data_IF_431506597083
#
_entry.id   IF_431506597083
#
_cell.length_a   1.000
_cell.length_b   1.000
_cell.length_c   1.000
_cell.angle_alpha   90.00
_cell.angle_beta   90.00
_cell.angle_gamma   90.00
#
_symmetry.space_group_name_H-M   'P 1'
#
loop_
_entity.id
_entity.type
_entity.pdbx_description
1 polymer ?
#
# COMPACT_ATOMS: atom_id res chain seq x y z
N UNK A 1 -8.27 16.57 -17.08
CA UNK A 1 -9.19 15.12 -17.28
C UNK A 1 -10.33 15.27 -18.17
N UNK A 2 -10.91 14.59 -19.00
CA UNK A 2 -12.04 14.75 -19.73
C UNK A 2 -12.81 14.64 -18.79
N UNK A 3 -14.08 15.51 -18.81
CA UNK A 3 -15.33 15.17 -18.38
C UNK A 3 -15.97 14.27 -18.61
N UNK A 4 -16.95 13.43 -17.85
CA UNK A 4 -17.52 12.16 -18.17
C UNK A 4 -18.04 12.30 -19.25
N UNK A 5 -18.91 12.98 -20.23
CA UNK A 5 -19.38 13.50 -21.07
C UNK A 5 -18.24 13.56 -22.24
N UNK A 6 -16.83 13.61 -22.01
CA UNK A 6 -16.02 13.92 -23.13
C UNK A 6 -15.22 12.39 -22.98
N UNK A 7 -15.71 11.26 -22.35
CA UNK A 7 -14.55 10.21 -22.65
C UNK A 7 -14.92 9.80 -23.93
N UNK A 8 -14.30 9.30 -24.12
CA UNK A 8 -14.35 8.71 -25.61
C UNK A 8 -14.93 7.00 -25.56
N UNK A 9 -15.39 6.08 -26.25
CA UNK A 9 -15.38 4.71 -26.71
C UNK A 9 -14.10 3.95 -25.66
N UNK A 10 -12.95 4.45 -26.62
CA UNK A 10 -11.88 4.01 -26.26
C UNK A 10 -11.19 4.04 -24.47
N UNK A 11 -11.18 5.19 -23.92
CA UNK A 11 -11.30 5.62 -22.57
C UNK A 11 -12.11 5.22 -21.62
N UNK A 12 -13.30 4.63 -22.05
CA UNK A 12 -14.43 4.41 -21.24
C UNK A 12 -13.90 2.73 -21.31
N UNK A 13 -13.78 1.95 -22.28
CA UNK A 13 -12.80 0.63 -22.69
C UNK A 13 -11.83 -0.09 -21.45
N UNK A 14 -11.30 1.30 -21.34
CA UNK A 14 -9.79 1.44 -20.89
C UNK A 14 -9.90 1.71 -19.01
N UNK A 15 -11.06 2.23 -19.00
CA UNK A 15 -11.36 2.32 -16.99
C UNK A 15 -12.14 0.81 -17.12
N UNK A 16 -12.69 0.38 -17.91
CA UNK A 16 -13.42 -0.71 -17.66
C UNK A 16 -12.78 -2.16 -17.71
N UNK A 17 -11.20 -2.06 -18.63
CA UNK A 17 -10.46 -3.04 -18.43
C UNK A 17 -9.34 -3.07 -17.16
N UNK A 18 -9.43 -1.89 -16.71
CA UNK A 18 -8.71 -1.74 -15.46
C UNK A 18 -9.16 -2.33 -14.15
N UNK A 19 -10.73 -1.67 -14.35
CA UNK A 19 -11.77 -2.01 -13.11
C UNK A 19 -11.90 -3.82 -13.11
N UNK A 20 -12.09 -4.17 -14.22
CA UNK A 20 -12.17 -5.72 -14.55
C UNK A 20 -10.56 -6.54 -14.68
N UNK A 21 -9.06 -5.91 -14.75
CA UNK A 21 -8.12 -6.59 -14.67
C UNK A 21 -8.48 -7.89 -13.82
N UNK A 22 -7.51 -9.08 -14.46
CA UNK A 22 -7.34 -10.25 -14.17
C UNK A 22 -6.50 -10.09 -12.71
N UNK A 23 -6.78 -10.83 -11.89
CA UNK A 23 -5.96 -11.12 -10.28
C UNK A 23 -4.36 -10.91 -10.97
N UNK A 24 -3.48 -11.23 -11.85
CA UNK A 24 -2.30 -11.41 -12.29
C UNK A 24 -1.74 -9.68 -12.53
N UNK A 25 -2.54 -9.09 -13.07
CA UNK A 25 -2.93 -7.64 -13.26
C UNK A 25 -2.74 -6.40 -12.58
N UNK A 26 -3.69 -7.06 -11.16
CA UNK A 26 -3.66 -6.01 -9.77
C UNK A 26 -2.83 -6.18 -8.93
N UNK A 27 -2.00 -5.38 -9.64
CA UNK A 27 -0.63 -4.92 -9.08
C UNK A 27 0.04 -3.79 -9.50
N UNK A 28 0.34 -3.12 -8.48
CA UNK A 28 0.85 -1.52 -9.21
C UNK A 28 2.45 -1.76 -8.66
N UNK A 29 2.80 -2.47 -7.95
CA UNK A 29 3.91 -2.63 -8.13
C UNK A 29 5.10 -3.41 -8.68
N UNK A 30 6.47 -2.78 -9.12
CA UNK A 30 6.96 -3.75 -10.16
C UNK A 30 8.15 -4.68 -9.10
N UNK A 31 8.48 -5.58 -9.68
CA UNK A 31 9.51 -6.86 -8.91
C UNK A 31 10.62 -6.33 -7.91
N UNK A 32 11.01 -5.42 -8.76
CA UNK A 32 12.11 -4.21 -7.69
C UNK A 32 11.49 -3.93 -6.43
N UNK A 33 10.34 -3.42 -7.01
CA UNK A 33 9.55 -2.52 -5.90
C UNK A 33 9.01 -3.44 -4.71
N UNK A 34 8.53 -5.08 -4.99
CA UNK A 34 8.13 -5.74 -4.29
C UNK A 34 9.29 -6.08 -3.39
N UNK A 35 10.38 -6.63 -3.87
CA UNK A 35 12.06 -7.36 -3.38
C UNK A 35 12.50 -6.35 -2.54
N UNK A 36 12.47 -4.83 -2.84
CA UNK A 36 13.02 -4.11 -1.95
C UNK A 36 12.25 -3.69 -0.47
N UNK A 37 11.10 -3.63 -0.03
CA UNK A 37 9.71 -3.59 -0.22
C UNK A 37 9.44 -4.88 1.37
N UNK A 38 9.85 -5.61 0.84
CA UNK A 38 9.78 -7.05 1.47
C UNK A 38 11.64 -7.32 2.39
N UNK A 39 12.46 -6.57 2.00
CA UNK A 39 13.25 -6.50 2.56
C UNK A 39 13.53 -5.57 3.72
N UNK A 40 12.73 -4.86 3.59
CA UNK A 40 12.45 -3.61 4.60
C UNK A 40 11.01 -4.70 5.77
N UNK A 41 10.53 -4.89 5.39
CA UNK A 41 9.40 -5.34 5.97
C UNK A 41 10.23 -6.46 6.76
N UNK A 42 10.62 -7.45 6.38
CA UNK A 42 12.01 -8.30 7.43
C UNK A 42 12.92 -7.44 8.63
N UNK A 43 13.06 -6.71 8.14
CA UNK A 43 13.57 -5.89 9.91
C UNK A 43 13.23 -5.43 10.67
N UNK A 44 11.52 -5.24 10.47
CA UNK A 44 10.81 -4.75 11.50
C UNK A 44 9.65 -6.11 11.65
N UNK A 45 9.17 -7.66 11.18
CA UNK A 45 8.90 -8.48 11.50
C UNK A 45 9.24 -9.89 11.11
N UNK A 46 9.39 -10.87 11.92
CA UNK A 46 10.09 -12.16 11.81
C UNK A 46 8.88 -12.95 11.66
N UNK A 47 9.14 -14.01 10.54
CA UNK A 47 7.88 -15.35 10.24
C UNK A 47 8.91 -16.31 11.04
N UNK A 48 7.76 -16.63 12.15
CA UNK A 48 8.61 -18.05 13.44
C UNK A 48 8.41 -19.09 12.80
N UNK A 49 8.20 -19.38 11.50
CA UNK A 49 8.20 -20.97 11.29
C UNK A 49 9.13 -21.39 9.86
N UNK A 50 9.92 -20.34 9.29
CA UNK A 50 10.35 -20.77 8.16
C UNK A 50 11.48 -20.40 8.14
N UNK A 51 12.66 -20.81 7.42
CA UNK A 51 14.12 -20.23 6.95
C UNK A 51 14.21 -19.38 6.23
N UNK A 52 15.01 -18.40 6.62
CA UNK A 52 15.62 -16.87 5.51
C UNK A 52 15.12 -16.74 4.53
N UNK A 53 15.45 -18.25 3.58
CA UNK A 53 15.46 -18.02 2.41
C UNK A 53 13.47 -18.26 1.82
N UNK A 54 12.95 -18.90 2.78
CA UNK A 54 11.02 -18.94 2.92
C UNK A 54 10.38 -17.72 3.19
N UNK A 55 11.50 -17.10 4.26
CA UNK A 55 10.42 -16.07 4.69
C UNK A 55 10.44 -14.92 3.98
N UNK A 56 11.63 -14.57 3.09
CA UNK A 56 11.26 -13.81 2.16
C UNK A 56 10.45 -13.63 0.85
N UNK A 57 9.88 -14.87 0.85
CA UNK A 57 9.13 -14.73 -0.20
C UNK A 57 7.70 -15.27 0.65
N UNK A 58 7.28 -15.44 1.97
CA UNK A 58 6.12 -15.11 2.86
C UNK A 58 5.86 -13.66 2.71
N UNK A 59 7.16 -12.93 3.00
CA UNK A 59 7.08 -11.44 2.87
C UNK A 59 6.28 -11.06 1.35
N UNK A 60 7.04 -11.41 0.31
CA UNK A 60 6.32 -10.80 -0.31
C UNK A 60 4.84 -10.88 -0.84
N UNK A 61 4.57 -12.34 -1.01
CA UNK A 61 3.21 -12.69 -0.94
C UNK A 61 2.28 -11.57 0.17
N UNK A 62 3.08 -11.53 1.28
CA UNK A 62 2.26 -10.71 2.38
C UNK A 62 2.02 -9.18 1.81
N UNK A 63 3.58 -8.76 0.86
CA UNK A 63 3.12 -7.02 0.22
C UNK A 63 1.85 -7.58 -0.87
N UNK A 64 1.47 -8.29 -1.91
CA UNK A 64 1.80 -8.62 -2.85
C UNK A 64 0.09 -8.71 -2.55
N UNK A 65 -0.53 -9.47 -1.40
CA UNK A 65 -1.87 -9.27 -0.86
C UNK A 65 -2.24 -8.25 -0.26
N UNK A 66 -1.66 -7.30 -0.24
CA UNK A 66 -2.13 -6.15 0.67
C UNK A 66 -2.23 -5.03 -0.60
N UNK A 67 -1.39 -5.27 -1.42
CA UNK A 67 -1.02 -4.71 -2.99
C UNK A 67 -2.34 -4.50 -3.41
N UNK A 68 -3.01 -5.74 -3.38
CA UNK A 68 -4.19 -6.23 -3.83
C UNK A 68 -5.44 -5.87 -3.57
N UNK A 69 -5.35 -5.50 -2.04
CA UNK A 69 -6.10 -5.08 -1.34
C UNK A 69 -6.68 -3.95 -1.85
N UNK A 70 -5.82 -3.24 -2.13
CA UNK A 70 -5.30 -2.03 -2.45
C UNK A 70 -5.82 -1.37 -3.33
N UNK A 71 -5.63 -2.11 -4.99
CA UNK A 71 -5.93 -2.78 -5.50
C UNK A 71 -7.51 -2.17 -5.62
N UNK A 72 -8.40 -3.35 -4.81
CA UNK A 72 -9.49 -3.74 -5.15
C UNK A 72 -10.87 -2.74 -4.12
N UNK A 73 -9.79 -1.92 -3.11
CA UNK A 73 -10.73 -1.31 -2.70
C UNK A 73 -10.01 0.53 -2.78
N UNK A 74 -9.69 0.77 -3.25
CA UNK A 74 -8.73 2.42 -4.42
C UNK A 74 -9.07 1.89 -5.58
N UNK A 75 -10.16 3.32 -6.24
CA UNK A 75 -9.82 3.72 -7.70
C UNK A 75 -8.82 3.94 -7.76
N UNK A 76 -8.43 3.11 -9.15
CA UNK A 76 -7.34 3.35 -10.27
C UNK A 76 -6.58 4.49 -10.20
N UNK A 77 -7.39 5.59 -10.26
CA UNK A 77 -7.17 6.95 -10.57
C UNK A 77 -6.04 6.95 -9.23
N UNK A 78 -6.46 6.63 -7.85
CA UNK A 78 -5.41 6.89 -6.73
C UNK A 78 -3.88 6.62 -6.91
N UNK A 79 -3.74 5.18 -7.70
CA UNK A 79 -2.87 4.80 -8.38
C UNK A 79 -1.90 5.96 -8.98
N UNK A 80 -2.72 6.47 -10.25
CA UNK A 80 -2.22 7.58 -11.03
C UNK A 80 -1.42 8.57 -10.21
N UNK A 81 -2.15 8.77 -9.37
CA UNK A 81 -1.55 10.25 -7.99
C UNK A 81 0.03 9.43 -7.54
N UNK A 82 0.22 8.12 -7.31
CA UNK A 82 1.32 7.24 -6.61
C UNK A 82 2.44 7.77 -7.60
N UNK A 83 2.27 7.79 -8.77
CA UNK A 83 2.65 8.27 -9.86
C UNK A 83 3.48 8.94 -10.63
N UNK A 84 2.45 10.29 -9.95
CA UNK A 84 2.21 11.45 -10.74
C UNK A 84 2.79 12.41 -9.80
N UNK A 85 4.24 13.16 -9.50
CA UNK A 85 4.53 14.14 -8.43
C UNK A 85 3.83 15.43 -8.48
N UNK A 86 3.20 15.71 -9.70
CA UNK A 86 2.73 17.01 -10.00
C UNK A 86 1.13 16.67 -9.12
N UNK A 87 0.14 15.60 -9.18
CA UNK A 87 -0.97 15.30 -9.12
C UNK A 87 -1.25 15.21 -7.84
N UNK A 88 -0.23 14.79 -6.83
CA UNK A 88 -0.36 13.90 -5.55
C UNK A 88 -1.06 14.54 -4.52
N UNK A 89 -2.05 13.70 -3.90
CA UNK A 89 -2.37 13.98 -2.67
C UNK A 89 -1.83 15.52 -1.38
N UNK A 90 -2.85 16.19 -0.83
CA UNK A 90 -1.65 17.00 0.11
C UNK A 90 -1.68 15.62 1.75
N UNK A 91 -1.31 16.32 2.61
CA UNK A 91 -0.39 15.38 3.69
C UNK A 91 -1.70 15.53 4.56
N UNK A 92 -2.80 16.14 4.68
CA UNK A 92 -4.01 15.73 5.57
C UNK A 92 -4.87 14.96 4.71
N UNK A 93 -4.99 15.00 3.69
CA UNK A 93 -5.92 13.97 2.34
C UNK A 93 -5.35 12.39 2.60
N UNK A 94 -3.54 12.33 2.78
CA UNK A 94 -3.01 11.06 3.24
C UNK A 94 -2.83 10.82 4.24
N UNK A 95 -2.73 11.44 5.27
CA UNK A 95 -3.35 11.19 6.74
C UNK A 95 -4.93 10.83 7.41
N UNK A 96 -5.77 11.37 6.31
CA UNK A 96 -7.30 10.40 6.27
C UNK A 96 -7.29 9.16 5.47
N UNK A 97 -6.64 8.84 4.33
CA UNK A 97 -6.33 7.95 3.91
C UNK A 97 -5.78 6.94 4.28
N UNK A 98 -4.03 7.14 5.19
CA UNK A 98 -3.71 5.85 5.78
C UNK A 98 -4.39 5.53 7.45
N UNK A 99 -5.22 6.63 7.68
CA UNK A 99 -6.57 5.70 8.35
C UNK A 99 -7.31 4.93 8.50
N UNK A 100 -8.13 5.12 7.34
CA UNK A 100 -9.01 4.70 6.56
C UNK A 100 -8.38 3.55 6.29
N UNK A 101 -7.81 3.20 5.56
CA UNK A 101 -7.16 2.58 4.77
C UNK A 101 -6.55 1.24 5.72
N UNK A 102 -6.09 1.74 6.26
CA UNK A 102 -5.27 1.31 7.70
C UNK A 102 -6.71 -0.16 8.42
N UNK A 103 -7.42 0.67 8.81
CA UNK A 103 -8.40 0.43 9.89
C UNK A 103 -9.38 -0.78 8.68
N UNK A 104 -9.26 -0.46 7.50
CA UNK A 104 -10.27 -1.67 6.53
C UNK A 104 -9.56 -2.52 6.50
N UNK A 105 -8.08 -2.87 5.96
CA UNK A 105 -7.21 -3.77 5.72
C UNK A 105 -7.24 -4.83 6.77
N UNK A 106 -7.09 -3.86 8.39
CA UNK A 106 -7.13 -4.74 9.31
C UNK A 106 -8.35 -5.87 9.80
N UNK A 107 -8.98 -5.22 8.83
CA UNK A 107 -10.74 -6.18 8.85
C UNK A 107 -11.12 -7.24 8.25
N UNK A 108 -10.42 -6.56 7.37
CA UNK A 108 -10.84 -8.02 5.74
C UNK A 108 -9.02 -8.56 5.34
N UNK A 109 -7.94 -8.34 5.82
CA UNK A 109 -6.48 -8.93 5.64
C UNK A 109 -6.49 -10.00 6.93
N UNK A 110 -6.06 -11.29 6.80
CA UNK A 110 -5.72 -12.22 7.65
C UNK A 110 -4.71 -12.98 7.00
N UNK A 111 -3.53 -12.82 8.21
CA UNK A 111 -1.81 -13.27 7.89
C UNK A 111 -2.21 -14.53 8.91
N UNK A 112 -2.37 -15.84 9.06
CA UNK A 112 -2.69 -16.67 10.09
C UNK A 112 -1.82 -17.07 10.70
N UNK A 113 -0.39 -17.24 9.74
CA UNK A 113 1.19 -17.27 10.29
C UNK A 113 1.96 -16.43 10.82
N UNK A 114 1.25 -14.68 11.30
CA UNK A 114 2.10 -13.87 11.80
C UNK A 114 1.43 -13.75 13.10
N UNK A 115 1.95 -13.32 14.03
CA UNK A 115 1.39 -12.73 15.29
C UNK A 115 0.72 -11.48 14.83
N UNK A 116 -0.43 -11.69 15.38
CA UNK A 116 -1.55 -10.32 15.58
C UNK A 116 -0.05 -8.70 15.37
N UNK A 117 0.29 -8.50 16.30
CA UNK A 117 1.45 -7.42 16.02
C UNK A 117 2.15 -7.31 15.17
N UNK A 118 2.72 -8.42 14.56
CA UNK A 118 3.39 -8.12 12.97
C UNK A 118 2.55 -8.03 12.02
N UNK A 119 1.29 -8.78 11.50
CA UNK A 119 0.27 -8.43 10.64
C UNK A 119 -0.28 -7.21 10.45
N UNK A 120 -0.43 -5.79 11.71
CA UNK A 120 -0.69 -4.68 12.23
C UNK A 120 0.35 -3.92 11.16
N UNK A 121 1.84 -4.13 11.64
CA UNK A 121 2.60 -3.80 11.28
C UNK A 121 2.68 -3.80 9.55
N UNK A 122 2.61 -5.13 9.15
CA UNK A 122 3.20 -5.63 7.55
C UNK A 122 1.81 -4.47 7.11
N UNK A 123 0.63 -4.59 7.48
CA UNK A 123 -0.62 -4.08 7.00
C UNK A 123 -0.09 -2.64 6.88
N UNK A 124 -0.10 -1.76 7.94
CA UNK A 124 0.41 -0.37 7.85
C UNK A 124 1.52 0.27 7.25
N UNK A 125 2.60 -0.32 7.42
CA UNK A 125 3.84 -0.21 6.37
C UNK A 125 3.61 -0.25 4.89
N UNK A 126 3.18 -1.44 4.39
CA UNK A 126 2.84 -1.01 3.01
C UNK A 126 2.00 -0.36 2.41
N UNK A 127 0.66 -0.29 3.23
CA UNK A 127 -0.25 0.65 3.17
C UNK A 127 0.92 2.73 3.26
N UNK A 128 1.34 2.64 3.82
CA UNK A 128 2.07 4.02 3.92
C UNK A 128 3.07 4.16 3.70
N UNK A 129 3.80 3.19 2.65
CA UNK A 129 4.14 3.14 1.47
C UNK A 129 3.68 3.61 0.37
N UNK A 130 2.48 3.21 0.27
CA UNK A 130 1.79 3.34 -1.10
C UNK A 130 1.31 4.91 -0.90
N UNK A 131 1.03 5.28 0.12
CA UNK A 131 0.42 6.51 0.43
C UNK A 131 1.00 7.51 0.20
N UNK A 132 2.54 7.55 1.16
CA UNK A 132 3.35 7.99 1.15
C UNK A 132 4.07 8.74 -0.19
N UNK A 133 3.75 7.40 -1.61
CA UNK A 133 4.27 7.97 -2.84
C UNK A 133 2.92 8.39 -3.06
N UNK A 134 2.10 8.67 -2.86
CA UNK A 134 1.22 9.18 -3.31
C UNK A 134 0.79 10.75 -3.13
N UNK A 135 1.79 11.20 -2.26
CA UNK A 135 1.40 12.34 -1.86
C UNK A 135 2.72 13.48 -2.81
N UNK A 136 2.14 14.69 -2.78
CA UNK A 136 3.03 15.59 -4.07
C UNK A 136 3.99 16.29 -3.92
N UNK A 137 5.20 15.72 -5.11
CA UNK A 137 6.37 16.30 -4.81
C UNK A 137 7.02 14.66 -4.01
N UNK A 138 6.76 13.69 -4.24
CA UNK A 138 6.94 11.61 -3.85
C UNK A 138 6.89 10.77 -4.96
N UNK A 139 8.28 10.13 -4.64
CA UNK A 139 7.55 9.13 -5.67
C UNK A 139 7.63 7.61 -4.46
N UNK A 140 7.63 6.71 -5.34
CA UNK A 140 7.62 5.07 -4.79
C UNK A 140 9.12 5.42 -3.73
N UNK A 141 10.24 5.81 -4.81
CA UNK A 141 11.40 5.71 -4.12
C UNK A 141 11.76 6.62 -2.41
N UNK A 142 11.71 8.05 -2.80
CA UNK A 142 11.29 8.64 -1.63
C UNK A 142 10.55 8.40 -0.47
N UNK A 143 9.13 7.71 -1.03
CA UNK A 143 8.22 6.97 0.19
C UNK A 143 9.07 6.09 1.08
N UNK A 144 9.61 5.20 0.27
CA UNK A 144 10.56 3.77 0.52
C UNK A 144 11.56 4.48 1.67
N UNK A 145 12.49 5.63 1.18
CA UNK A 145 13.79 6.42 1.66
C UNK A 145 13.03 6.79 3.32
N UNK A 146 11.62 7.13 3.60
CA UNK A 146 11.25 7.41 4.67
C UNK A 146 10.41 6.86 5.73
N UNK A 147 10.46 5.19 5.01
CA UNK A 147 10.50 4.35 5.90
C UNK A 147 11.45 3.62 7.15
N UNK A 148 11.98 4.44 6.93
CA UNK A 148 13.42 3.99 8.62
C UNK A 148 12.41 5.31 8.95
N UNK A 149 12.08 6.29 9.12
CA UNK A 149 11.41 7.31 10.09
C UNK A 149 9.99 6.97 10.61
N UNK A 150 9.52 6.17 9.79
CA UNK A 150 8.15 6.05 9.98
C UNK A 150 8.24 5.34 11.23
N UNK A 151 6.72 5.39 12.01
CA UNK A 151 6.77 5.14 13.45
C UNK A 151 5.39 4.42 13.16
N UNK A 152 5.50 2.86 12.98
CA UNK A 152 4.42 2.10 12.75
C UNK A 152 4.05 1.72 13.98
N UNK A 153 2.57 1.56 13.91
CA UNK A 153 1.48 1.60 15.26
C UNK A 153 1.52 -0.02 14.83
N UNK A 154 1.69 -1.08 16.13
CA UNK A 154 1.38 -2.44 16.35
C UNK A 154 0.37 -2.92 17.00
N UNK A 155 -0.53 -2.10 17.56
CA UNK A 155 -1.23 -2.25 18.45
C UNK A 155 -3.18 -2.36 17.00
N UNK A 156 -3.84 -3.14 17.50
CA UNK A 156 -4.98 -3.47 16.79
C UNK A 156 -5.89 -2.20 16.48
N UNK A 157 -6.17 -1.12 17.81
CA UNK A 157 -6.65 -0.44 17.63
C UNK A 157 -6.04 1.01 18.09
N UNK A 158 -4.98 1.06 17.15
CA UNK A 158 -3.81 1.95 17.01
C UNK A 158 -5.13 3.48 16.86
N UNK A 159 -4.75 4.55 17.55
CA UNK A 159 -5.60 5.44 18.03
C UNK A 159 -4.96 6.64 16.48
N UNK A 160 -6.26 7.43 15.61
CA UNK A 160 -6.03 8.39 14.89
C UNK A 160 -4.54 8.90 14.80
N UNK A 161 -4.10 9.72 15.41
CA UNK A 161 -2.85 10.16 15.88
C UNK A 161 -1.37 9.20 16.08
N UNK A 162 -1.97 7.99 16.30
CA UNK A 162 -0.84 7.14 15.73
C UNK A 162 -0.58 6.86 14.50
N UNK A 163 -1.97 6.19 13.66
CA UNK A 163 -2.02 6.37 12.19
C UNK A 163 -1.57 7.02 11.51
N UNK A 164 -2.14 8.43 11.69
CA UNK A 164 -1.36 9.89 11.07
C UNK A 164 0.42 9.82 11.02
N UNK A 165 0.81 9.26 12.65
CA UNK A 165 2.23 9.49 12.40
C UNK A 165 3.12 8.58 11.24
N UNK A 166 2.29 7.74 10.79
CA UNK A 166 2.51 7.21 9.87
C UNK A 166 3.30 7.79 8.03
N UNK A 167 2.68 9.12 8.11
CA UNK A 167 2.66 10.28 7.10
C UNK A 167 3.70 11.21 8.02
N UNK A 168 4.84 11.06 7.49
CA UNK A 168 6.17 12.21 7.70
C UNK A 168 6.37 13.17 6.57
#
# INVERSE_FOLDING_TARGET
>A
MATINELTQEQFKDLLDNYFAPPEKRTQMTDHELKDLAKRLKERINVPIISETGEEKILIKIIIKIDRFLYDNLPNEFYDLVRSMDKGIDDEEAKRLITSLSKLANKHIDLPYLPEMAEYMAIRLVIGVIVNAARKQWDLRRAKENMYKMKVPHQKYASQFQLESIIS
#
